data_IF_974442893368
#
_entry.id   IF_974442893368
#
_cell.length_a   1.000
_cell.length_b   1.000
_cell.length_c   1.000
_cell.angle_alpha   90.00
_cell.angle_beta   90.00
_cell.angle_gamma   90.00
#
_symmetry.space_group_name_H-M   'P 1'
#
loop_
_entity.id
_entity.type
_entity.pdbx_description
1 polymer ?
#
# COMPACT_ATOMS: atom_id res chain seq x y z
N UNK A 1 2.11 -0.20 3.97
CA UNK A 1 2.16 1.35 4.11
C UNK A 1 3.88 0.99 4.16
N UNK A 2 4.39 2.17 2.95
CA UNK A 2 6.30 2.38 3.32
C UNK A 2 6.32 3.37 3.26
N UNK A 3 7.27 4.24 4.33
CA UNK A 3 7.64 5.43 4.40
C UNK A 3 8.87 5.44 3.97
N UNK A 4 9.44 6.87 3.90
CA UNK A 4 10.89 6.94 4.03
C UNK A 4 11.16 7.27 1.82
N UNK A 5 10.02 7.36 1.44
CA UNK A 5 9.85 8.06 -0.27
C UNK A 5 10.17 7.16 -1.35
N UNK A 6 11.01 5.67 -0.54
CA UNK A 6 11.53 4.70 -1.72
C UNK A 6 10.40 4.08 -2.34
N UNK A 7 9.94 3.64 -3.50
CA UNK A 7 9.19 3.58 -4.00
C UNK A 7 9.83 1.71 -4.61
N UNK A 8 10.39 0.99 -3.35
CA UNK A 8 10.47 -0.46 -3.90
C UNK A 8 10.16 -1.57 -2.92
N UNK A 9 10.37 -2.66 -2.89
CA UNK A 9 9.68 -3.85 -1.92
C UNK A 9 10.59 -3.89 -0.87
N UNK A 10 11.87 -3.59 -1.74
CA UNK A 10 13.19 -4.42 -0.65
C UNK A 10 12.90 -5.77 -0.61
N UNK A 11 12.40 -6.52 -0.81
CA UNK A 11 12.43 -7.99 -0.50
C UNK A 11 11.54 -8.40 0.71
N UNK A 12 10.66 -7.46 0.75
CA UNK A 12 9.69 -7.51 2.05
C UNK A 12 8.80 -8.32 1.72
N UNK A 13 8.15 -9.81 2.42
CA UNK A 13 7.03 -10.14 2.06
C UNK A 13 6.53 -10.61 0.34
N UNK A 14 7.35 -10.94 0.01
CA UNK A 14 7.18 -10.80 -1.79
C UNK A 14 6.23 -12.18 -2.08
N UNK A 15 5.86 -13.28 -1.13
CA UNK A 15 4.90 -14.10 -1.32
C UNK A 15 3.54 -13.68 -0.81
N UNK A 16 3.51 -13.12 0.54
CA UNK A 16 2.41 -12.60 1.02
C UNK A 16 2.16 -11.05 0.95
N UNK A 17 2.35 -10.82 -0.51
CA UNK A 17 2.08 -9.08 -0.67
C UNK A 17 1.30 -9.76 -2.20
N UNK A 18 1.10 -10.65 -2.24
CA UNK A 18 1.13 -10.68 -4.08
C UNK A 18 -0.51 -10.10 -4.70
N UNK A 19 -1.05 -9.70 -3.66
CA UNK A 19 -2.33 -9.10 -4.12
C UNK A 19 -2.66 -7.70 -2.83
N UNK A 20 -2.25 -7.88 -2.33
CA UNK A 20 -1.35 -6.76 -1.19
C UNK A 20 -1.92 -5.14 -1.85
N UNK A 21 -2.24 -4.21 -1.42
CA UNK A 21 -2.51 -2.73 -1.46
C UNK A 21 -1.16 -2.32 -1.11
N UNK A 22 -0.43 -1.40 -1.88
CA UNK A 22 0.81 -0.92 -1.32
C UNK A 22 0.87 0.77 -1.45
N UNK A 23 1.23 1.19 -0.40
CA UNK A 23 0.81 2.56 0.15
C UNK A 23 2.28 2.86 0.20
N UNK A 24 2.35 4.08 -0.47
CA UNK A 24 4.28 4.63 -0.21
C UNK A 24 3.83 5.92 0.22
N UNK A 25 4.56 6.42 0.77
CA UNK A 25 4.96 8.02 1.79
C UNK A 25 5.99 8.26 1.63
N UNK A 26 6.39 9.61 1.37
CA UNK A 26 7.47 10.52 0.97
C UNK A 26 7.80 10.73 2.57
N UNK A 27 7.07 10.66 3.84
CA UNK A 27 6.94 11.36 4.99
C UNK A 27 8.67 10.00 5.56
N UNK A 28 8.82 10.00 6.69
CA UNK A 28 10.39 9.49 7.24
C UNK A 28 9.28 8.99 8.25
N UNK A 29 9.96 7.50 8.66
CA UNK A 29 9.28 6.65 9.47
C UNK A 29 9.02 7.24 10.81
N UNK A 30 10.16 7.97 11.76
CA UNK A 30 9.76 8.64 12.98
C UNK A 30 8.47 9.73 13.04
N UNK A 31 8.59 10.83 11.51
CA UNK A 31 7.56 11.96 11.40
C UNK A 31 6.04 10.78 11.01
N UNK A 32 5.68 10.03 11.14
CA UNK A 32 4.43 9.28 10.73
C UNK A 32 3.22 10.02 11.64
N UNK A 33 2.22 10.02 11.54
CA UNK A 33 1.35 10.62 12.25
C UNK A 33 -0.06 9.72 11.31
N UNK A 34 -1.06 9.61 12.79
CA UNK A 34 -2.28 9.37 12.53
C UNK A 34 -2.94 10.03 11.13
N UNK A 35 -2.71 10.77 10.91
CA UNK A 35 -3.32 11.48 9.82
C UNK A 35 -3.22 10.95 8.35
N UNK A 36 -1.83 10.90 8.32
CA UNK A 36 -1.10 10.17 7.37
C UNK A 36 -1.79 8.71 6.73
N UNK A 37 -2.28 8.01 7.71
CA UNK A 37 -2.75 6.42 8.21
C UNK A 37 -4.10 6.92 7.70
N UNK A 38 -4.59 7.62 8.40
CA UNK A 38 -6.47 7.86 7.46
C UNK A 38 -6.26 8.04 6.40
N UNK A 39 -5.40 8.88 5.64
CA UNK A 39 -5.35 9.29 4.54
C UNK A 39 -4.95 7.76 3.61
N UNK A 40 -4.13 7.10 3.59
CA UNK A 40 -4.35 5.88 3.36
C UNK A 40 -5.72 4.56 3.62
N UNK A 41 -6.19 4.84 4.76
CA UNK A 41 -7.38 3.99 4.82
C UNK A 41 -8.30 4.82 4.11
N UNK A 42 -8.37 6.06 3.88
CA UNK A 42 -9.69 6.25 3.08
C UNK A 42 -9.10 5.60 1.64
N UNK A 43 -7.87 6.23 1.18
CA UNK A 43 -7.59 5.52 -0.30
C UNK A 43 -7.68 4.04 -0.34
N UNK A 44 -7.51 3.37 0.65
CA UNK A 44 -7.30 1.66 0.59
C UNK A 44 -9.19 1.37 0.82
N UNK A 45 -10.15 1.88 1.24
CA UNK A 45 -11.08 1.29 1.31
C UNK A 45 -11.66 1.77 -0.51
N UNK A 46 -11.46 2.55 -1.41
CA UNK A 46 -12.02 3.16 -2.34
C UNK A 46 -10.94 1.84 -3.63
N UNK A 47 -10.33 1.05 -3.22
CA UNK A 47 -9.69 0.46 -4.13
C UNK A 47 -10.46 -0.77 -4.34
N UNK A 48 -11.28 -1.20 -5.99
CA UNK A 48 -11.26 -2.13 -6.48
C UNK A 48 -10.25 -3.09 -6.38
N UNK A 49 -11.15 -4.72 -5.84
CA UNK A 49 -9.61 -5.20 -5.84
C UNK A 49 -10.25 -6.97 -6.55
N UNK A 50 -9.59 -6.83 -7.71
CA UNK A 50 -9.69 -8.14 -8.39
C UNK A 50 -8.96 -9.36 -7.94
N UNK A 51 -8.23 -9.67 -7.10
CA UNK A 51 -7.83 -11.11 -6.83
C UNK A 51 -6.87 -12.11 -8.03
N UNK A 52 -6.90 -11.53 -8.64
CA UNK A 52 -6.68 -12.58 -9.88
C UNK A 52 -7.41 -12.83 -10.40
N UNK A 53 -8.93 -12.35 -10.54
CA UNK A 53 -9.77 -12.79 -11.40
C UNK A 53 -9.67 -12.07 -12.44
N UNK A 54 -9.80 -12.74 -13.75
CA UNK A 54 -9.79 -12.45 -15.15
C UNK A 54 -11.28 -11.77 -15.25
N UNK A 55 -11.29 -10.72 -15.43
CA UNK A 55 -12.74 -10.03 -15.98
C UNK A 55 -13.30 -10.65 -16.99
N UNK A 56 -14.07 -10.92 -16.60
CA UNK A 56 -15.42 -11.49 -18.36
C UNK A 56 -15.86 -10.40 -18.95
N UNK A 57 -15.38 -10.28 -19.87
CA UNK A 57 -15.44 -9.23 -20.80
C UNK A 57 -16.51 -9.92 -22.30
#
# INVERSE_FOLDING_TARGET
IRTGGDFRISNFLLYQLAYTELFFLPVAWPDLRPEHVQKVMEQFVDRERRMGGLVAV
#
